data_IF_384489085174
#
_entry.id   IF_384489085174
#
_cell.length_a   1.000
_cell.length_b   1.000
_cell.length_c   1.000
_cell.angle_alpha   90.00
_cell.angle_beta   90.00
_cell.angle_gamma   90.00
#
_symmetry.space_group_name_H-M   'P 1'
#
loop_
_entity.id
_entity.type
_entity.pdbx_description
1 polymer ?
#
# COMPACT_ATOMS: atom_id res chain seq x y z
N UNK A 1 20.69 9.56 -9.91
CA UNK A 1 20.63 7.79 -10.29
C UNK A 1 19.53 7.68 -11.45
N UNK A 2 19.36 7.05 -12.67
CA UNK A 2 18.65 6.55 -13.16
C UNK A 2 17.60 5.65 -12.55
N UNK A 3 16.85 5.38 -13.17
CA UNK A 3 15.79 4.20 -12.80
C UNK A 3 16.29 2.88 -12.70
N UNK A 4 17.05 2.59 -13.39
CA UNK A 4 18.19 0.97 -13.55
C UNK A 4 18.82 1.25 -12.45
N UNK A 5 19.81 2.45 -12.28
CA UNK A 5 20.18 2.55 -11.00
C UNK A 5 19.78 2.38 -9.88
N UNK A 6 18.58 2.89 -9.50
CA UNK A 6 18.03 3.01 -8.12
C UNK A 6 17.21 1.48 -8.30
N UNK A 7 16.95 0.75 -9.40
CA UNK A 7 16.63 -0.29 -9.01
C UNK A 7 17.83 -1.76 -8.57
N UNK A 8 18.77 -1.36 -9.21
CA UNK A 8 19.91 -2.28 -8.66
C UNK A 8 20.25 -1.99 -7.11
N UNK A 9 20.85 -0.37 -6.81
CA UNK A 9 20.69 0.07 -5.79
C UNK A 9 19.96 -0.56 -4.23
N UNK A 10 18.62 -0.80 -4.51
CA UNK A 10 17.73 -1.11 -3.81
C UNK A 10 17.52 -2.39 -3.17
N UNK A 11 18.21 -2.95 -2.22
CA UNK A 11 18.58 -3.62 -1.64
C UNK A 11 17.53 -4.61 -0.28
N UNK A 12 17.28 -5.16 0.14
CA UNK A 12 16.82 -5.51 1.62
C UNK A 12 17.92 -5.53 2.63
N UNK A 13 17.90 -4.13 3.39
CA UNK A 13 19.17 -4.06 4.17
C UNK A 13 18.89 -4.32 5.32
N UNK A 14 19.66 -5.34 6.04
CA UNK A 14 19.24 -5.88 7.48
C UNK A 14 20.44 -5.28 8.50
N UNK A 15 21.28 -4.85 8.12
CA UNK A 15 21.88 -4.37 9.18
C UNK A 15 22.51 -2.84 8.73
N UNK A 16 21.49 -1.58 9.62
CA UNK A 16 21.43 0.07 9.38
C UNK A 16 23.33 0.30 10.46
N UNK A 17 24.00 1.69 9.85
CA UNK A 17 25.25 2.43 10.38
C UNK A 17 24.09 3.10 11.89
N UNK A 18 24.65 3.16 13.02
CA UNK A 18 24.21 3.75 13.54
C UNK A 18 23.83 5.70 13.48
N UNK A 19 23.97 6.38 12.08
CA UNK A 19 23.71 7.81 11.51
C UNK A 19 22.40 8.18 11.12
N UNK A 20 21.71 8.95 12.36
CA UNK A 20 20.15 9.29 11.53
C UNK A 20 20.27 9.53 10.69
N UNK A 21 19.09 9.66 9.98
CA UNK A 21 18.08 9.88 8.54
C UNK A 21 17.11 10.73 8.58
N UNK A 22 17.37 11.74 7.67
CA UNK A 22 16.25 13.31 7.59
C UNK A 22 14.87 12.14 7.54
N UNK A 23 14.37 13.23 8.81
CA UNK A 23 12.74 12.85 8.59
C UNK A 23 12.16 13.37 7.51
N UNK A 24 12.27 14.66 6.87
CA UNK A 24 11.80 14.89 6.38
C UNK A 24 12.32 14.36 4.83
N UNK A 25 12.87 14.04 4.31
CA UNK A 25 13.51 13.27 2.98
C UNK A 25 12.65 12.20 2.74
N UNK A 26 12.12 11.29 4.46
CA UNK A 26 11.54 9.67 4.76
C UNK A 26 10.00 10.30 4.67
N UNK A 27 9.36 11.66 4.64
CA UNK A 27 8.06 12.10 4.39
C UNK A 27 7.95 12.11 2.83
N UNK A 28 9.00 13.02 2.19
CA UNK A 28 8.92 13.26 0.88
C UNK A 28 8.82 12.14 0.27
N UNK A 29 9.66 10.90 0.35
CA UNK A 29 9.40 9.36 -0.19
C UNK A 29 8.18 9.15 -0.02
N UNK A 30 7.48 9.29 1.20
CA UNK A 30 6.17 8.91 1.43
C UNK A 30 5.09 9.27 0.98
N UNK A 31 5.30 11.08 0.33
CA UNK A 31 4.55 11.90 -0.36
C UNK A 31 3.94 11.02 -2.05
N UNK A 32 5.81 10.92 -2.37
CA UNK A 32 6.00 10.03 -4.24
C UNK A 32 4.89 8.65 -3.70
N UNK A 33 5.34 7.93 -2.66
CA UNK A 33 4.64 7.00 -2.28
C UNK A 33 2.77 7.01 -2.75
N UNK A 34 2.15 7.99 -2.09
CA UNK A 34 0.72 8.79 -2.36
C UNK A 34 0.16 8.65 -3.78
N UNK A 35 1.28 9.01 -4.38
CA UNK A 35 1.33 8.63 -6.07
C UNK A 35 1.05 7.57 -7.00
N UNK A 36 1.29 6.51 -6.31
CA UNK A 36 1.24 4.88 -6.57
C UNK A 36 -0.35 4.46 -6.93
N UNK A 37 -0.27 4.16 -8.18
CA UNK A 37 -1.66 3.53 -9.02
C UNK A 37 -2.29 2.73 -8.15
N UNK A 38 -3.85 2.88 -7.87
CA UNK A 38 -4.13 2.00 -6.64
C UNK A 38 -5.93 1.66 -7.83
N UNK A 39 -6.56 0.91 -6.61
CA UNK A 39 -8.00 -0.06 -7.75
C UNK A 39 -9.28 1.50 -7.35
N UNK A 40 -9.48 2.09 -8.43
CA UNK A 40 -10.42 2.82 -8.30
C UNK A 40 -10.14 3.98 -8.03
N UNK A 41 -8.55 4.89 -7.65
CA UNK A 41 -8.51 5.82 -6.94
C UNK A 41 -8.78 5.76 -5.61
N UNK A 42 -9.15 4.59 -4.91
CA UNK A 42 -9.94 4.29 -3.62
C UNK A 42 -8.65 4.92 -2.10
N UNK A 43 -7.73 4.93 -2.69
CA UNK A 43 -6.30 5.43 -1.50
C UNK A 43 -6.67 4.94 -0.01
N UNK A 44 -6.81 3.08 -0.01
CA UNK A 44 -7.06 3.06 1.12
C UNK A 44 -5.92 2.86 1.81
N UNK A 45 -5.06 3.20 2.19
CA UNK A 45 -3.58 3.37 2.56
C UNK A 45 -3.62 4.30 3.80
N UNK A 46 -2.80 4.15 4.68
CA UNK A 46 -2.32 5.05 5.74
C UNK A 46 -0.78 4.67 6.07
N UNK A 47 0.09 5.73 6.35
CA UNK A 47 1.75 5.28 6.55
C UNK A 47 1.88 6.02 7.93
N UNK A 48 2.28 4.84 8.42
CA UNK A 48 2.80 5.32 9.82
C UNK A 48 4.45 5.50 10.26
N UNK A 49 4.93 7.09 10.28
CA UNK A 49 6.10 6.99 9.93
C UNK A 49 6.27 7.44 11.34
N UNK A 50 7.37 6.77 12.08
CA UNK A 50 7.99 6.09 13.12
C UNK A 50 9.27 6.71 13.47
N UNK A 51 9.42 7.74 14.27
CA UNK A 51 10.90 8.38 14.04
C UNK A 51 11.33 8.57 15.93
N UNK A 52 10.38 8.45 16.86
CA UNK A 52 10.29 8.59 18.42
C UNK A 52 11.27 6.72 18.55
N UNK A 53 12.35 7.46 19.48
CA UNK A 53 13.51 6.15 20.18
C UNK A 53 12.82 4.95 20.64
N UNK A 54 11.48 5.16 21.29
CA UNK A 54 10.89 4.21 22.59
C UNK A 54 9.94 3.57 21.45
N UNK A 55 9.30 3.99 20.40
CA UNK A 55 8.31 3.34 19.85
C UNK A 55 9.24 2.72 18.51
N UNK A 56 10.13 2.79 18.73
CA UNK A 56 10.97 2.22 17.82
C UNK A 56 11.48 0.50 18.12
N UNK A 57 11.93 1.00 19.37
CA UNK A 57 12.69 -0.43 20.26
C UNK A 57 11.05 -1.46 20.50
N UNK A 58 9.67 -0.91 20.99
CA UNK A 58 8.73 -1.71 21.14
C UNK A 58 8.54 -2.23 19.97
N UNK A 59 8.27 -1.31 18.18
CA UNK A 59 8.21 -2.22 16.87
C UNK A 59 9.35 -3.50 17.04
N UNK A 60 10.71 -3.07 17.27
CA UNK A 60 12.05 -4.09 16.79
C UNK A 60 11.29 -5.04 17.49
N UNK A 61 10.89 -5.25 18.89
CA UNK A 61 10.06 -6.09 19.44
C UNK A 61 9.47 -7.25 19.00
N UNK A 62 8.54 -6.02 18.50
CA UNK A 62 7.20 -6.67 17.42
C UNK A 62 7.51 -7.25 16.18
N UNK A 63 8.24 -6.90 15.96
CA UNK A 63 9.06 -7.27 14.32
C UNK A 63 9.87 -8.29 14.97
N UNK A 64 9.70 -9.07 15.47
CA UNK A 64 10.18 -10.99 15.94
C UNK A 64 11.99 -10.23 16.15
N UNK A 65 12.05 -8.89 16.85
CA UNK A 65 14.03 -8.60 17.03
C UNK A 65 14.74 -8.89 15.64
N UNK A 66 14.20 -8.70 14.69
CA UNK A 66 15.13 -9.18 13.27
C UNK A 66 15.90 -8.13 13.46
N UNK A 67 17.41 -8.27 12.74
CA UNK A 67 18.14 -7.18 12.39
C UNK A 67 18.23 -5.91 12.29
N UNK A 68 17.21 -6.08 10.41
CA UNK A 68 16.33 -5.09 10.03
C UNK A 68 15.29 -4.03 10.95
N UNK A 69 15.00 -4.30 12.11
CA UNK A 69 14.39 -3.38 12.97
C UNK A 69 14.76 -3.15 13.88
N UNK A 70 15.93 -3.97 14.56
CA UNK A 70 16.80 -3.67 15.93
C UNK A 70 18.12 -2.15 15.12
N UNK A 71 18.00 -2.41 14.50
CA UNK A 71 19.34 -1.48 13.59
C UNK A 71 18.88 -0.25 13.17
N UNK A 72 17.14 -0.14 13.03
CA UNK A 72 16.64 0.95 12.19
C UNK A 72 16.86 2.19 13.02
N UNK A 73 17.14 3.51 12.03
CA UNK A 73 16.82 4.41 12.34
C UNK A 73 15.69 5.48 12.58
N UNK A 74 14.61 4.55 11.42
CA UNK A 74 13.24 5.14 11.31
C UNK A 74 12.42 3.66 10.99
N UNK A 75 11.16 3.82 11.25
CA UNK A 75 10.31 2.66 10.56
C UNK A 75 9.20 3.55 10.00
N UNK A 76 8.49 2.77 8.61
CA UNK A 76 7.37 2.83 8.12
C UNK A 76 6.33 1.91 8.41
N UNK A 77 4.94 2.54 8.77
CA UNK A 77 4.08 0.98 8.74
C UNK A 77 3.34 1.32 7.55
N UNK A 78 3.18 0.36 6.64
CA UNK A 78 1.97 0.66 5.93
C UNK A 78 0.70 -0.29 6.36
N UNK A 79 -0.28 1.00 6.24
CA UNK A 79 -1.28 -0.01 6.99
C UNK A 79 -2.78 0.40 5.50
N UNK A 80 -3.32 -0.47 5.47
CA UNK A 80 -4.57 -0.73 4.76
C UNK A 80 -5.61 -0.43 5.66
N UNK A 81 -6.80 0.75 4.96
CA UNK A 81 -7.64 1.51 5.57
C UNK A 81 -9.40 1.05 4.70
N UNK A 82 -9.02 -0.28 4.59
CA UNK A 82 -10.63 -0.96 4.00
C UNK A 82 -11.84 -0.33 4.77
N UNK A 83 -11.91 -0.19 5.69
CA UNK A 83 -12.74 0.70 6.84
C UNK A 83 -13.14 1.77 6.11
N UNK A 84 -12.21 3.11 5.61
CA UNK A 84 -12.46 3.98 5.19
C UNK A 84 -13.01 4.21 3.74
N UNK A 85 -13.65 3.03 3.38
CA UNK A 85 -14.18 2.87 1.64
C UNK A 85 -15.23 4.23 1.48
N UNK A 86 -16.33 4.44 2.78
CA UNK A 86 -17.27 4.95 2.63
C UNK A 86 -16.91 6.63 2.47
N UNK A 87 -15.80 6.76 3.47
CA UNK A 87 -15.19 7.92 3.44
C UNK A 87 -14.38 8.65 2.23
N UNK A 88 -13.82 7.76 1.96
CA UNK A 88 -12.90 7.83 0.59
C UNK A 88 -14.01 8.07 -0.71
N UNK A 89 -15.12 7.17 -0.57
CA UNK A 89 -15.77 7.45 -2.09
C UNK A 89 -16.76 8.51 -2.17
N UNK A 90 -16.89 8.97 -0.76
CA UNK A 90 -17.46 10.65 -0.51
C UNK A 90 -16.29 11.68 -1.07
N UNK A 91 -15.12 11.45 -0.73
CA UNK A 91 -14.21 12.24 -1.18
C UNK A 91 -13.82 11.95 -2.53
N UNK A 92 -14.00 11.42 -2.67
CA UNK A 92 -13.42 11.12 -5.00
C UNK A 92 -15.09 11.60 -5.52
N UNK A 93 -15.68 11.56 -4.87
CA UNK A 93 -17.02 12.37 -5.71
C UNK A 93 -16.76 13.75 -5.36
N UNK A 94 -16.29 14.50 -4.74
CA UNK A 94 -15.88 15.89 -4.78
C UNK A 94 -14.99 15.82 -5.40
N UNK A 95 -14.30 15.52 -5.42
CA UNK A 95 -12.51 15.85 -6.41
C UNK A 95 -12.92 15.44 -8.04
N UNK A 96 -13.60 14.43 -8.39
CA UNK A 96 -13.90 14.01 -9.44
C UNK A 96 -15.14 15.06 -10.24
N UNK A 97 -16.21 15.43 -8.92
CA UNK A 97 -16.61 16.73 -9.40
C UNK A 97 -16.15 17.93 -10.17
N UNK A 98 -15.18 18.18 -9.23
CA UNK A 98 -13.89 19.36 -9.82
C UNK A 98 -13.06 19.32 -10.83
N UNK A 99 -12.74 17.80 -10.73
CA UNK A 99 -12.41 17.57 -12.21
C UNK A 99 -13.16 17.57 -13.50
N UNK A 100 -13.87 17.06 -13.44
CA UNK A 100 -15.02 17.06 -14.94
C UNK A 100 -15.18 18.44 -15.08
N UNK A 101 -15.62 19.44 -13.92
CA UNK A 101 -15.73 20.86 -14.21
C UNK A 101 -14.85 21.50 -14.68
N UNK A 102 -13.71 21.27 -14.19
CA UNK A 102 -12.19 21.88 -14.92
C UNK A 102 -12.32 21.12 -16.22
N UNK A 103 -11.89 20.19 -16.53
CA UNK A 103 -11.54 19.48 -17.64
C UNK A 103 -12.43 18.60 -18.99
N UNK A 104 -13.36 18.76 -18.81
CA UNK A 104 -14.48 18.58 -19.64
C UNK A 104 -15.23 19.36 -20.42
N UNK A 105 -15.24 19.25 -21.29
CA UNK A 105 -16.86 19.95 -21.88
C UNK A 105 -18.37 20.34 -21.51
N UNK A 106 -18.73 21.27 -21.24
CA UNK A 106 -19.81 21.95 -20.44
C UNK A 106 -21.09 20.71 -20.65
N UNK A 107 -20.96 20.78 -21.66
CA UNK A 107 -22.08 19.46 -22.56
C UNK A 107 -22.15 18.23 -21.52
N UNK A 108 -20.58 17.60 -21.47
CA UNK A 108 -20.96 16.54 -21.03
C UNK A 108 -20.87 16.27 -19.08
N UNK A 109 -20.65 17.85 -18.42
CA UNK A 109 -20.63 17.78 -16.96
C UNK A 109 -21.48 16.63 -16.31
N UNK A 110 -22.88 17.02 -16.55
CA UNK A 110 -23.76 16.58 -16.12
C UNK A 110 -23.81 15.06 -15.99
N UNK A 111 -24.08 14.21 -17.17
CA UNK A 111 -23.64 13.05 -17.51
C UNK A 111 -22.20 12.25 -16.97
N UNK A 112 -21.13 12.87 -17.12
CA UNK A 112 -20.01 12.70 -15.81
C UNK A 112 -20.19 12.48 -14.36
N UNK A 113 -20.76 13.72 -14.22
CA UNK A 113 -21.20 13.75 -12.82
C UNK A 113 -21.85 12.87 -12.34
N UNK A 114 -22.99 12.47 -12.63
CA UNK A 114 -23.82 11.51 -12.75
C UNK A 114 -23.34 9.72 -12.71
N UNK A 115 -22.40 9.93 -13.91
CA UNK A 115 -21.28 8.56 -13.93
C UNK A 115 -20.62 8.29 -12.36
N UNK A 116 -19.65 9.41 -11.88
CA UNK A 116 -18.83 9.26 -10.87
C UNK A 116 -19.66 9.38 -9.58
N UNK A 117 -21.09 9.88 -9.64
CA UNK A 117 -22.01 9.58 -8.27
C UNK A 117 -22.57 8.11 -7.76
N UNK A 118 -22.70 7.46 -9.25
CA UNK A 118 -23.09 5.89 -9.48
C UNK A 118 -22.04 5.22 -8.86
N UNK A 119 -20.80 5.59 -9.44
CA UNK A 119 -19.35 4.56 -9.18
C UNK A 119 -19.23 4.39 -7.77
N UNK A 120 -19.24 5.96 -7.50
CA UNK A 120 -18.34 5.90 -5.95
C UNK A 120 -19.66 5.93 -4.77
N UNK A 121 -20.69 6.31 -5.35
CA UNK A 121 -21.55 6.29 -4.05
C UNK A 121 -22.66 4.72 -3.74
N UNK A 122 -22.36 3.74 -4.96
CA UNK A 122 -22.81 2.74 -4.92
C UNK A 122 -21.99 1.89 -5.32
N UNK A 123 -21.28 1.83 -6.48
CA UNK A 123 -20.47 0.62 -6.58
C UNK A 123 -19.18 0.12 -5.97
N UNK A 124 -18.81 1.46 -5.67
CA UNK A 124 -17.33 1.09 -4.51
C UNK A 124 -17.53 0.97 -2.81
N UNK A 125 -18.64 1.56 -2.83
CA UNK A 125 -19.46 0.90 -1.51
C UNK A 125 -19.95 -0.46 -1.44
N UNK A 126 -20.33 -0.55 -2.15
CA UNK A 126 -21.18 -2.53 -2.40
C UNK A 126 -19.62 -3.34 -2.49
N UNK A 127 -18.89 -2.52 -3.59
CA UNK A 127 -17.23 -3.85 -3.18
C UNK A 127 -16.65 -4.13 -2.49
N UNK A 128 -16.50 -2.71 -1.78
CA UNK A 128 -15.59 -2.78 -0.28
C UNK A 128 -16.31 -3.05 1.13
N UNK A 129 -17.38 -3.25 0.78
CA UNK A 129 -18.86 -3.27 1.90
C UNK A 129 -18.04 -5.14 2.50
N UNK A 130 -17.92 -5.46 4.02
CA UNK A 130 -17.97 -6.60 4.55
C UNK A 130 -18.57 -6.72 5.52
N UNK A 131 -19.60 -7.95 5.84
CA UNK A 131 -20.46 -8.41 7.03
C UNK A 131 -20.09 -10.00 6.82
N UNK A 132 -19.05 -10.81 7.74
CA UNK A 132 -18.53 -11.70 8.06
C UNK A 132 -18.57 -12.97 7.05
N UNK A 133 -18.28 -11.94 5.82
CA UNK A 133 -18.04 -12.68 4.70
C UNK A 133 -19.32 -13.14 3.62
N UNK A 134 -20.75 -13.12 4.22
CA UNK A 134 -21.91 -13.06 4.06
C UNK A 134 -21.57 -12.11 2.71
N UNK A 135 -21.69 -10.83 3.15
CA UNK A 135 -22.22 -10.13 1.60
C UNK A 135 -21.10 -10.76 0.26
N UNK A 136 -19.68 -11.29 0.33
CA UNK A 136 -19.01 -11.90 -0.16
C UNK A 136 -19.65 -12.73 -1.00
N UNK A 137 -20.52 -14.13 -0.74
CA UNK A 137 -20.56 -14.87 -0.99
C UNK A 137 -21.90 -14.36 -1.97
N UNK A 138 -22.98 -13.64 -1.33
CA UNK A 138 -23.88 -13.00 -2.37
C UNK A 138 -23.68 -12.08 -3.50
N UNK A 139 -22.26 -11.44 -3.44
CA UNK A 139 -21.95 -10.95 -4.32
C UNK A 139 -21.26 -12.00 -5.18
N UNK A 140 -21.11 -13.09 -5.17
CA UNK A 140 -20.47 -14.51 -6.02
C UNK A 140 -21.64 -14.81 -6.71
N UNK A 141 -22.76 -15.16 -5.89
CA UNK A 141 -23.92 -15.62 -6.63
C UNK A 141 -24.07 -14.49 -7.75
N UNK A 142 -24.52 -13.02 -7.39
CA UNK A 142 -24.96 -12.46 -8.60
C UNK A 142 -23.91 -12.42 -9.38
N UNK A 143 -23.10 -11.77 -9.72
CA UNK A 143 -21.78 -12.00 -10.61
C UNK A 143 -21.51 -13.57 -11.52
N UNK A 144 -21.83 -14.40 -10.92
CA UNK A 144 -21.89 -15.68 -11.68
C UNK A 144 -23.38 -15.67 -12.06
N UNK A 145 -24.23 -15.27 -12.22
CA UNK A 145 -25.24 -15.34 -12.80
C UNK A 145 -25.41 -14.32 -14.03
N UNK A 146 -24.98 -12.85 -13.67
CA UNK A 146 -24.78 -12.20 -14.54
C UNK A 146 -23.39 -12.51 -15.76
N UNK A 147 -22.72 -13.30 -15.32
CA UNK A 147 -21.29 -14.03 -16.39
C UNK A 147 -21.61 -15.15 -17.11
N UNK A 148 -23.23 -15.93 -16.86
CA UNK A 148 -23.88 -16.27 -18.00
C UNK A 148 -23.95 -15.76 -19.27
N UNK A 149 -24.41 -14.40 -19.32
CA UNK A 149 -24.71 -13.32 -20.02
C UNK A 149 -23.31 -12.33 -20.86
N UNK A 150 -22.58 -12.22 -19.94
CA UNK A 150 -21.77 -11.00 -20.52
C UNK A 150 -20.40 -11.52 -19.18
N UNK A 151 -19.57 -10.93 -19.92
CA UNK A 151 -17.93 -10.46 -19.15
C UNK A 151 -18.06 -9.95 -17.93
N UNK A 152 -17.59 -10.50 -16.76
CA UNK A 152 -17.79 -9.51 -15.47
C UNK A 152 -16.69 -10.11 -14.60
N UNK A 153 -16.19 -8.97 -13.56
CA UNK A 153 -14.79 -9.77 -12.45
C UNK A 153 -15.49 -10.62 -11.42
N UNK A 154 -15.11 -11.70 -11.67
CA UNK A 154 -15.16 -12.64 -10.33
C UNK A 154 -14.75 -12.50 -8.78
N UNK A 155 -13.67 -12.01 -9.03
CA UNK A 155 -13.14 -11.28 -7.89
C UNK A 155 -13.91 -10.46 -6.92
N UNK A 156 -14.88 -10.46 -6.50
CA UNK A 156 -15.94 -9.72 -5.77
C UNK A 156 -16.26 -10.39 -4.46
N UNK A 157 -15.39 -11.83 -3.77
CA UNK A 157 -15.62 -12.06 -2.40
C UNK A 157 -15.53 -10.64 -1.27
N UNK A 158 -15.35 -10.77 0.07
CA UNK A 158 -14.72 -9.84 1.08
C UNK A 158 -13.10 -10.01 0.78
N UNK A 159 -12.88 -11.28 0.73
CA UNK A 159 -11.41 -11.76 0.89
C UNK A 159 -10.87 -11.12 -0.19
N UNK A 160 -11.50 -11.11 -1.54
CA UNK A 160 -10.96 -10.49 -2.76
C UNK A 160 -10.68 -9.07 -2.88
N UNK A 161 -11.42 -8.50 -2.21
CA UNK A 161 -11.69 -6.95 -1.39
C UNK A 161 -10.66 -6.56 -0.86
N UNK A 162 -9.95 -7.52 0.12
CA UNK A 162 -8.98 -7.42 1.34
C UNK A 162 -7.36 -7.65 0.51
N UNK A 163 -7.25 -8.58 -0.47
CA UNK A 163 -6.34 -8.82 -1.70
C UNK A 163 -6.24 -7.48 -2.42
N UNK A 164 -7.32 -6.94 -3.04
CA UNK A 164 -6.94 -5.68 -3.87
C UNK A 164 -6.37 -4.79 -2.99
N UNK A 165 -7.28 -4.10 -1.68
CA UNK A 165 -6.10 -3.04 -0.59
C UNK A 165 -5.06 -3.51 -0.29
N UNK A 166 -4.73 -4.38 -0.27
CA UNK A 166 -3.46 -5.00 0.36
C UNK A 166 -2.52 -5.08 -0.86
N UNK A 167 -3.01 -5.07 -2.44
CA UNK A 167 -2.14 -4.74 -3.85
C UNK A 167 -1.65 -3.72 -3.99
N UNK A 168 -2.64 -2.64 -3.65
CA UNK A 168 -2.69 -1.03 -3.74
C UNK A 168 -1.57 -0.47 -2.63
N UNK A 169 -1.65 -1.17 -1.71
CA UNK A 169 -0.75 -0.70 -0.39
C UNK A 169 0.63 -1.09 -0.61
N UNK A 170 0.68 -2.36 -1.46
CA UNK A 170 2.21 -2.79 -1.47
C UNK A 170 2.69 -1.99 -2.81
N UNK A 171 1.99 -1.86 -3.16
CA UNK A 171 2.18 -1.14 -4.93
C UNK A 171 3.16 0.73 -4.52
N UNK A 172 2.18 1.22 -3.01
CA UNK A 172 3.01 2.55 -2.24
C UNK A 172 4.10 2.25 -1.70
N UNK A 173 4.35 0.98 -0.84
CA UNK A 173 5.52 0.73 -0.22
C UNK A 173 6.84 0.24 -1.46
N UNK A 174 6.63 -0.39 -2.58
CA UNK A 174 7.39 -0.28 -3.07
C UNK A 174 7.87 1.04 -4.07
N UNK A 175 7.08 1.97 -4.58
CA UNK A 175 7.09 3.49 -4.72
C UNK A 175 8.20 4.08 -3.43
N UNK A 176 7.84 3.79 -2.07
CA UNK A 176 8.73 4.30 -1.11
C UNK A 176 9.98 3.80 -1.30
N UNK A 177 10.05 2.80 -1.51
CA UNK A 177 11.58 1.95 -1.05
C UNK A 177 12.40 2.33 -2.06
N UNK A 178 11.85 2.39 -3.67
CA UNK A 178 12.56 3.44 -4.69
C UNK A 178 13.03 4.81 -4.11
N UNK A 179 11.79 5.31 -4.26
CA UNK A 179 12.33 6.54 -3.92
C UNK A 179 13.26 6.57 -2.25
N UNK A 180 13.44 6.16 -1.36
CA UNK A 180 14.52 5.79 -0.71
C UNK A 180 15.69 5.47 -0.94
N UNK A 181 15.50 4.58 -1.77
CA UNK A 181 16.84 4.16 -2.75
C UNK A 181 17.69 5.78 -4.03
N UNK A 182 16.79 6.27 -4.58
CA UNK A 182 16.91 7.51 -5.10
C UNK A 182 17.56 9.06 -4.17
N UNK A 183 17.41 8.52 -2.88
CA UNK A 183 17.64 9.50 -1.80
C UNK A 183 19.14 9.15 -1.10
N UNK A 184 19.37 7.66 -1.28
CA UNK A 184 21.04 7.01 -0.95
C UNK A 184 20.38 6.59 0.09
N UNK A 185 19.24 6.41 0.86
CA UNK A 185 19.03 5.76 2.21
C UNK A 185 18.36 4.17 1.42
N UNK A 186 18.42 3.26 2.51
CA UNK A 186 18.41 2.01 2.65
C UNK A 186 17.21 1.70 3.32
N UNK A 187 16.46 0.16 2.43
CA UNK A 187 14.91 -0.08 3.44
C UNK A 187 15.22 -1.52 3.60
N UNK A 188 14.17 -1.78 4.61
CA UNK A 188 13.87 -3.31 4.36
C UNK A 188 12.56 -3.39 4.83
N UNK A 189 11.64 -4.15 3.92
CA UNK A 189 10.46 -4.89 4.00
C UNK A 189 10.57 -6.21 5.07
N UNK A 190 9.42 -5.98 5.94
CA UNK A 190 9.17 -6.85 6.74
C UNK A 190 7.68 -7.24 6.92
N UNK A 191 7.43 -8.45 6.95
CA UNK A 191 6.34 -9.23 6.62
C UNK A 191 5.96 -10.31 7.82
N UNK A 192 7.09 -10.46 8.66
CA UNK A 192 7.31 -11.29 9.79
C UNK A 192 7.17 -10.27 11.12
N UNK A 193 5.83 -10.19 11.53
CA UNK A 193 5.82 -9.05 12.64
C UNK A 193 4.30 -9.75 13.41
N UNK A 194 4.36 -9.53 14.88
CA UNK A 194 3.64 -9.66 15.56
C UNK A 194 2.25 -8.41 15.01
N UNK A 195 1.35 -9.10 14.63
CA UNK A 195 0.00 -7.72 14.19
C UNK A 195 -0.52 -7.19 15.42
N UNK A 196 -0.30 -8.01 16.50
CA UNK A 196 -1.33 -7.93 17.44
C UNK A 196 -0.66 -6.73 18.28
N UNK A 197 0.97 -6.89 18.42
CA UNK A 197 1.95 -6.09 19.33
C UNK A 197 1.68 -4.66 18.20
N UNK A 198 1.82 -4.62 16.80
CA UNK A 198 2.33 -3.61 16.08
C UNK A 198 0.42 -2.52 15.98
N UNK A 199 -0.55 -3.15 16.04
CA UNK A 199 -1.75 -2.23 16.47
C UNK A 199 -1.65 -1.95 17.53
N UNK A 200 -1.60 -2.38 18.69
CA UNK A 200 -1.79 -1.53 20.11
C UNK A 200 -0.52 -0.98 19.97
N UNK A 201 0.77 -1.16 19.97
CA UNK A 201 1.69 0.43 19.59
C UNK A 201 1.39 1.54 18.91
N UNK A 202 0.97 1.26 17.83
CA UNK A 202 0.20 2.42 16.96
C UNK A 202 -1.36 2.61 17.27
N UNK A 203 -1.77 2.04 18.28
CA UNK A 203 -3.22 2.66 18.56
C UNK A 203 -4.49 2.21 17.46
N UNK A 204 -3.88 1.52 16.32
CA UNK A 204 -4.54 1.30 15.05
C UNK A 204 -5.88 1.25 15.17
N UNK A 205 -7.30 1.55 14.32
CA UNK A 205 -8.39 1.21 14.42
C UNK A 205 -8.64 -0.04 14.16
N UNK A 206 -9.60 -0.52 14.37
CA UNK A 206 -10.47 -2.23 14.63
C UNK A 206 -10.33 -2.47 13.10
N UNK A 207 -10.77 -1.64 12.24
CA UNK A 207 -10.63 -2.22 10.60
C UNK A 207 -9.87 -1.88 9.55
N UNK A 208 -8.67 -1.28 10.36
CA UNK A 208 -7.48 -0.97 9.80
C UNK A 208 -6.62 -2.47 9.77
N UNK A 209 -5.56 -2.86 8.78
CA UNK A 209 -4.87 -3.64 8.24
C UNK A 209 -3.67 -3.27 8.23
N UNK A 210 -2.54 -4.38 8.72
CA UNK A 210 -1.65 -3.87 8.27
C UNK A 210 -0.86 -4.89 6.91
N UNK A 211 -0.32 -3.63 5.95
CA UNK A 211 0.72 -4.58 4.81
C UNK A 211 2.17 -5.26 4.83
N UNK A 212 2.81 -4.18 5.55
CA UNK A 212 4.28 -4.25 6.12
C UNK A 212 4.90 -3.14 7.17
N UNK A 213 6.07 -3.81 7.40
CA UNK A 213 6.57 -2.97 7.82
C UNK A 213 7.82 -2.43 7.14
N UNK A 214 8.09 -1.56 6.99
CA UNK A 214 9.58 -0.80 6.15
C UNK A 214 10.50 -0.16 7.33
N UNK A 215 12.19 -0.83 7.75
CA UNK A 215 12.55 -0.31 8.51
C UNK A 215 13.52 0.57 7.24
N UNK A 216 13.93 1.20 8.35
CA UNK A 216 15.07 2.33 7.04
C UNK A 216 16.28 3.43 7.80
N UNK A 217 17.13 3.30 7.00
CA UNK A 217 18.67 3.48 7.64
C UNK A 217 19.66 3.93 6.76
N UNK A 218 20.79 3.72 6.54
CA UNK A 218 22.30 3.97 6.11
C UNK A 218 22.45 1.99 5.64
N UNK A 219 23.16 1.76 4.78
CA UNK A 219 23.63 0.21 5.44
C UNK A 219 25.01 0.30 5.82
N UNK A 220 25.13 -0.62 6.93
CA UNK A 220 26.08 -1.09 7.55
C UNK A 220 26.80 -2.07 6.48
N UNK A 221 28.28 -2.30 7.08
CA UNK A 221 29.17 -3.30 6.33
C UNK A 221 28.28 -4.54 7.04
N UNK A 222 28.36 -5.21 5.79
CA UNK A 222 27.20 -6.51 5.54
C UNK A 222 25.52 -6.89 6.04
N UNK A 223 25.54 -5.32 6.16
CA UNK A 223 24.28 -5.18 5.86
C UNK A 223 23.34 -5.79 4.84
N UNK A 224 23.72 -5.82 3.61
CA UNK A 224 23.45 -6.56 2.76
C UNK A 224 24.23 -8.35 2.75
N UNK A 225 22.86 -9.36 2.25
CA UNK A 225 23.80 -10.83 2.53
C UNK A 225 23.27 -11.39 0.97
N UNK A 226 24.86 -11.26 0.56
CA UNK A 226 25.08 -11.94 -0.59
C UNK A 226 24.92 -10.84 -1.79
N UNK A 227 24.99 -12.01 -3.00
CA UNK A 227 24.53 -11.33 -4.24
C UNK A 227 22.86 -11.26 -4.57
N UNK A 228 22.19 -10.88 -5.13
CA UNK A 228 20.52 -10.57 -5.76
C UNK A 228 21.01 -12.18 -6.02
N UNK A 229 19.77 -13.01 -5.91
CA UNK A 229 19.23 -14.54 -6.41
C UNK A 229 18.01 -14.34 -6.93
N UNK A 230 17.81 -14.52 -7.95
CA UNK A 230 16.37 -14.50 -9.03
C UNK A 230 16.63 -15.75 -9.64
N UNK A 231 15.50 -16.27 -10.16
CA UNK A 231 15.31 -17.25 -10.84
C UNK A 231 16.15 -17.09 -12.47
N UNK A 232 15.71 -17.81 -13.38
CA UNK A 232 16.51 -17.46 -14.54
C UNK A 232 14.62 -16.58 -15.13
N UNK A 233 15.13 -15.37 -15.84
CA UNK A 233 14.26 -14.37 -16.29
C UNK A 233 13.26 -15.02 -17.43
N UNK A 234 13.64 -16.50 -18.43
CA UNK A 234 12.88 -17.14 -19.11
C UNK A 234 12.20 -17.66 -18.07
N UNK A 235 11.72 -18.50 -16.79
CA UNK A 235 11.06 -19.23 -16.53
C UNK A 235 10.04 -17.69 -15.94
N UNK A 236 10.07 -16.93 -15.55
CA UNK A 236 8.74 -16.35 -15.52
C UNK A 236 8.48 -15.40 -16.37
N UNK A 237 9.20 -14.96 -17.52
CA UNK A 237 8.77 -14.26 -18.76
C UNK A 237 8.55 -15.33 -19.31
N UNK A 238 6.79 -15.44 -20.88
CA UNK A 238 5.99 -15.85 -20.73
C UNK A 238 5.77 -14.34 -21.97
N UNK A 239 6.43 -14.78 -23.51
CA UNK A 239 5.66 -14.23 -24.55
C UNK A 239 4.54 -14.69 -25.29
N UNK A 240 3.88 -14.50 -25.60
CA UNK A 240 2.59 -15.42 -26.07
C UNK A 240 1.88 -14.33 -27.70
#
# INVERSE_FOLDING_TARGET
MTFEEIVNYRRSVRLYKNTPIDAERVKHCLKLASLSPNSSNMQMWEFYHITDPETLKKLAVACLGQQAATSAQQMVVFVTRQDLYRKRAKQLIELETQNVLKNSPKEKHEKRIKTWKMYYGYVMPVLYSRFLGILGIIRKILVSLVGLFRPITYQVSEADARVVVHKTCALAAQTFMLAMAAEGYDTCPMEGFDGIRVRRILKLPAGAGINMVISCGIRAEGGVWGDRMRVPFDEVYKQI
#
